data_IF_535418459181
#
_entry.id   IF_535418459181
#
_cell.length_a   1.000
_cell.length_b   1.000
_cell.length_c   1.000
_cell.angle_alpha   90.00
_cell.angle_beta   90.00
_cell.angle_gamma   90.00
#
_symmetry.space_group_name_H-M   'P 1'
#
loop_
_entity.id
_entity.type
_entity.pdbx_description
1 polymer ?
#
# COMPACT_ATOMS: atom_id res chain seq x y z
N UNK A 1 -0.99 20.63 24.80
CA UNK A 1 0.47 19.86 24.52
C UNK A 1 -0.25 18.34 24.36
N UNK A 2 -0.88 18.00 23.05
CA UNK A 2 -0.41 18.89 21.75
C UNK A 2 -0.88 17.32 20.57
N UNK A 3 -1.68 16.95 20.67
CA UNK A 3 -2.30 15.56 20.41
C UNK A 3 -2.29 15.50 18.17
N UNK A 4 -1.36 16.66 17.79
CA UNK A 4 -1.05 16.53 16.36
C UNK A 4 0.14 15.87 16.01
N UNK A 5 0.78 14.89 16.97
CA UNK A 5 1.85 13.95 16.80
C UNK A 5 1.08 13.05 15.85
N UNK A 6 -0.03 12.25 16.53
CA UNK A 6 -0.39 10.96 15.83
C UNK A 6 -0.84 11.28 14.55
N UNK A 7 -1.23 12.33 14.23
CA UNK A 7 -1.81 12.16 12.83
C UNK A 7 -0.70 12.76 11.67
N UNK A 8 0.05 13.24 12.31
CA UNK A 8 1.74 12.85 10.93
C UNK A 8 1.96 11.55 10.71
N UNK A 9 2.18 11.02 12.19
CA UNK A 9 3.03 9.88 11.94
C UNK A 9 2.10 8.94 11.37
N UNK A 10 0.76 8.89 11.29
CA UNK A 10 -0.04 8.00 10.52
C UNK A 10 0.13 8.11 9.15
N UNK A 11 0.71 9.45 8.55
CA UNK A 11 0.61 9.85 7.29
C UNK A 11 1.88 9.45 6.56
N UNK A 12 3.41 9.28 7.27
CA UNK A 12 4.40 8.87 7.20
C UNK A 12 4.67 7.59 6.86
N UNK A 13 4.02 6.90 8.03
CA UNK A 13 3.61 4.93 7.78
C UNK A 13 3.49 4.72 6.68
N UNK A 14 1.72 5.39 6.39
CA UNK A 14 1.23 4.79 5.63
C UNK A 14 1.85 4.98 4.09
N UNK A 15 2.78 6.29 3.96
CA UNK A 15 3.16 6.05 2.81
C UNK A 15 4.19 5.11 2.27
N UNK A 16 5.45 4.86 3.80
CA UNK A 16 6.50 4.25 3.55
C UNK A 16 5.91 2.75 3.42
N UNK A 17 4.66 2.33 3.72
CA UNK A 17 4.21 0.58 3.52
C UNK A 17 3.56 0.94 1.75
N UNK A 18 3.12 1.49 1.23
CA UNK A 18 2.64 2.11 0.35
C UNK A 18 3.48 1.76 -0.95
N UNK A 19 4.65 2.97 -0.40
CA UNK A 19 5.85 2.85 -0.94
C UNK A 19 6.84 1.16 -1.41
N UNK A 20 6.76 -0.01 -0.06
CA UNK A 20 7.07 -0.66 0.14
C UNK A 20 6.32 -1.41 -0.66
N UNK A 21 5.17 -1.56 -0.72
CA UNK A 21 4.05 -2.68 -1.76
C UNK A 21 4.33 -2.38 -2.81
N UNK A 22 4.46 -0.72 -3.52
CA UNK A 22 5.12 -0.64 -5.11
C UNK A 22 6.31 -1.28 -5.69
N UNK A 23 7.36 -0.96 -4.42
CA UNK A 23 8.97 -1.41 -4.82
C UNK A 23 8.33 -3.47 -4.90
N UNK A 24 7.57 -3.75 -3.93
CA UNK A 24 7.53 -5.59 -4.53
C UNK A 24 7.18 -6.11 -5.25
N UNK A 25 5.72 -5.02 -5.87
CA UNK A 25 5.29 -5.06 -6.83
C UNK A 25 6.04 -4.57 -8.31
N UNK A 26 6.78 -3.85 -8.01
CA UNK A 26 7.66 -3.55 -9.11
C UNK A 26 9.25 -4.76 -9.45
N UNK A 27 9.58 -4.73 -8.19
CA UNK A 27 10.56 -6.40 -8.11
C UNK A 27 9.70 -7.58 -8.30
N UNK A 28 8.63 -7.53 -8.54
CA UNK A 28 7.62 -9.22 -8.98
C UNK A 28 7.53 -9.98 -8.08
N UNK A 29 8.02 -9.26 -6.85
CA UNK A 29 7.94 -10.55 -5.50
C UNK A 29 6.66 -11.52 -5.92
N UNK A 30 6.86 -12.12 -4.91
CA UNK A 30 5.93 -13.29 -4.82
C UNK A 30 4.46 -12.70 -4.50
N UNK A 31 3.14 -13.69 -4.60
CA UNK A 31 1.89 -13.21 -3.99
C UNK A 31 1.87 -13.06 -2.42
N UNK A 32 2.46 -14.13 -2.18
CA UNK A 32 2.67 -14.16 -0.35
C UNK A 32 3.24 -12.46 -0.03
N UNK A 33 4.30 -12.02 -0.80
CA UNK A 33 4.98 -11.13 0.26
C UNK A 33 3.88 -10.23 -0.09
N UNK A 34 3.53 -9.67 -1.29
CA UNK A 34 2.15 -8.51 -1.79
C UNK A 34 0.93 -8.89 -0.96
N UNK A 35 0.80 -9.91 -0.65
CA UNK A 35 -0.66 -10.47 0.36
C UNK A 35 -0.23 -9.72 1.58
N UNK A 36 1.03 -10.00 2.08
CA UNK A 36 1.73 -9.24 3.58
C UNK A 36 1.50 -7.94 3.54
N UNK A 37 2.02 -7.45 2.52
CA UNK A 37 1.58 -6.18 2.56
C UNK A 37 0.20 -5.58 2.47
N UNK A 38 -0.18 -6.24 1.71
CA UNK A 38 -1.58 -5.58 1.56
C UNK A 38 -2.73 -5.64 2.83
N UNK A 39 -2.54 -6.72 3.77
CA UNK A 39 -2.70 -7.11 4.73
C UNK A 39 -2.37 -6.08 5.87
N UNK A 40 -1.37 -5.56 5.81
CA UNK A 40 -0.81 -4.78 6.84
C UNK A 40 -1.34 -3.06 6.07
N UNK A 41 -1.78 -2.89 4.90
CA UNK A 41 -2.03 -1.41 4.44
C UNK A 41 -3.62 -1.12 5.04
N UNK A 42 -4.16 -2.86 5.05
CA UNK A 42 -5.56 -2.74 5.57
C UNK A 42 -5.64 -2.35 6.62
N UNK A 43 -4.85 -3.32 7.62
CA UNK A 43 -5.12 -3.25 9.16
C UNK A 43 -4.76 -1.50 9.76
N UNK A 44 -3.68 -0.74 8.75
CA UNK A 44 -3.91 0.54 8.96
C UNK A 44 -4.73 1.49 8.35
N UNK A 45 -5.85 0.71 7.89
CA UNK A 45 -6.81 1.63 7.60
C UNK A 45 -6.83 2.19 6.02
N UNK A 46 -5.92 1.52 5.31
CA UNK A 46 -5.78 1.82 3.53
C UNK A 46 -6.69 1.30 3.06
N UNK A 47 -7.26 2.09 2.20
CA UNK A 47 -8.47 1.79 1.16
C UNK A 47 -8.16 1.08 0.20
N UNK A 48 -8.61 -0.03 -0.32
CA UNK A 48 -8.11 -0.92 -1.55
C UNK A 48 -8.09 -0.05 -2.76
N UNK A 49 -9.57 1.12 -2.88
CA UNK A 49 -9.56 2.45 -4.31
C UNK A 49 -7.86 3.20 -3.92
N UNK A 50 -7.73 3.85 -2.69
CA UNK A 50 -6.35 4.69 -2.77
C UNK A 50 -5.18 3.61 -2.96
N UNK A 51 -4.80 2.07 -2.55
CA UNK A 51 -4.06 1.15 -3.08
C UNK A 51 -3.86 1.57 -4.59
N UNK A 52 -4.74 0.95 -5.42
CA UNK A 52 -4.93 0.48 -6.45
C UNK A 52 -4.92 1.67 -7.24
N UNK A 53 -5.26 2.91 -6.71
CA UNK A 53 -5.20 4.18 -7.79
C UNK A 53 -3.63 4.98 -7.60
N UNK A 54 -3.10 4.46 -6.62
CA UNK A 54 -1.34 4.50 -6.26
C UNK A 54 -0.48 3.64 -7.17
N UNK A 55 -0.55 1.75 -7.27
CA UNK A 55 -0.77 1.61 -7.75
C UNK A 55 -0.28 1.59 -9.32
N UNK A 56 -1.61 1.76 -9.75
CA UNK A 56 -1.91 2.31 -10.80
C UNK A 56 -0.94 3.32 -11.73
N UNK A 57 -1.02 4.81 -11.04
CA UNK A 57 -0.07 5.83 -11.11
C UNK A 57 1.35 5.59 -11.18
N UNK A 58 1.61 4.83 -10.61
CA UNK A 58 3.39 4.35 -10.15
C UNK A 58 4.12 3.11 -10.67
N UNK A 59 3.06 1.97 -11.38
CA UNK A 59 3.17 1.18 -12.45
C UNK A 59 2.77 0.92 -13.57
N UNK A 60 1.59 0.63 -13.05
CA UNK A 60 0.56 -0.10 -14.40
C UNK A 60 -1.04 -0.52 -14.07
N UNK A 61 -1.37 -0.60 -14.84
CA UNK A 61 -2.64 -1.24 -14.38
C UNK A 61 -2.86 -2.32 -14.44
N UNK A 62 -2.21 -4.03 -14.71
CA UNK A 62 -1.94 -4.96 -14.34
C UNK A 62 -1.52 -5.02 -12.61
N UNK A 63 -0.33 -4.40 -12.59
CA UNK A 63 -0.54 -4.00 -11.00
C UNK A 63 -1.00 -3.82 -10.16
N UNK A 64 -1.94 -2.78 -10.63
CA UNK A 64 -3.54 -2.48 -9.84
C UNK A 64 -4.58 -3.43 -10.10
N UNK A 65 -4.64 -4.80 -11.10
CA UNK A 65 -5.44 -5.35 -10.70
C UNK A 65 -5.13 -6.59 -10.05
N UNK A 66 -3.79 -6.82 -9.99
CA UNK A 66 -3.20 -7.70 -8.93
C UNK A 66 -3.49 -7.46 -7.51
N UNK A 67 -3.02 -5.90 -7.04
CA UNK A 67 -3.23 -5.70 -5.91
C UNK A 67 -4.84 -6.21 -5.84
N UNK A 68 -5.38 -5.81 -6.35
CA UNK A 68 -7.48 -5.86 -6.46
C UNK A 68 -7.57 -7.34 -6.38
N UNK A 69 -7.03 -7.91 -6.80
CA UNK A 69 -7.33 -9.49 -7.06
C UNK A 69 -6.60 -10.26 -5.42
N UNK A 70 -5.52 -9.41 -4.95
CA UNK A 70 -4.92 -10.58 -3.80
C UNK A 70 -5.57 -9.86 -2.59
N UNK A 71 -6.23 -8.65 -2.16
CA UNK A 71 -6.74 -8.00 -1.42
C UNK A 71 -8.42 -8.76 -0.10
#
# INVERSE_FOLDING_TARGET
MGDDDTTQAKTLWSETLVDMLIASLKANKSDAKIKGLLKECKQKGLKASYLTGKVRKEIDERAAMKVKMLM
#
